data_IF_923028688890
#
_entry.id   IF_923028688890
#
_cell.length_a   1.000
_cell.length_b   1.000
_cell.length_c   1.000
_cell.angle_alpha   90.00
_cell.angle_beta   90.00
_cell.angle_gamma   90.00
#
_symmetry.space_group_name_H-M   'P 1'
#
loop_
_entity.id
_entity.type
_entity.pdbx_description
1 polymer ?
#
# COMPACT_ATOMS: atom_id res chain seq x y z
N UNK A 1 32.85 -56.66 14.66
CA UNK A 1 32.01 -56.15 15.93
C UNK A 1 30.92 -55.40 15.49
N UNK A 2 29.64 -55.62 15.18
CA UNK A 2 28.79 -55.48 16.40
C UNK A 2 27.37 -54.51 16.53
N UNK A 3 26.57 -54.43 15.96
CA UNK A 3 24.84 -53.98 16.77
C UNK A 3 25.14 -52.54 17.40
N UNK A 4 25.11 -51.74 16.74
CA UNK A 4 24.37 -50.31 17.35
C UNK A 4 22.82 -50.71 17.76
N UNK A 5 22.46 -51.23 18.89
CA UNK A 5 21.02 -51.27 19.49
C UNK A 5 19.88 -50.24 19.42
N UNK A 6 19.34 -50.70 19.00
CA UNK A 6 17.87 -49.32 19.30
C UNK A 6 17.33 -49.53 21.03
N UNK A 7 17.47 -48.35 21.21
CA UNK A 7 16.75 -48.03 22.60
C UNK A 7 16.00 -46.78 23.14
N UNK A 8 14.59 -47.17 22.89
CA UNK A 8 13.48 -46.36 23.05
C UNK A 8 13.39 -46.10 24.44
N UNK A 9 13.62 -44.56 24.79
CA UNK A 9 13.05 -44.28 26.25
C UNK A 9 12.18 -42.86 26.12
N UNK A 10 11.06 -43.22 26.31
CA UNK A 10 9.60 -42.12 26.84
C UNK A 10 10.29 -41.13 27.56
N UNK A 11 10.07 -39.83 27.79
CA UNK A 11 9.92 -39.00 28.81
C UNK A 11 9.17 -38.18 28.23
N UNK A 12 8.23 -38.54 29.08
CA UNK A 12 6.96 -37.64 29.12
C UNK A 12 7.09 -36.43 29.91
N UNK A 13 7.01 -35.24 29.62
CA UNK A 13 7.31 -33.58 30.63
C UNK A 13 6.13 -33.40 29.90
N UNK A 14 5.57 -32.89 30.85
CA UNK A 14 4.32 -32.29 30.77
C UNK A 14 4.45 -30.75 29.86
N UNK A 15 4.48 -30.37 28.64
CA UNK A 15 4.77 -29.08 28.40
C UNK A 15 2.82 -28.54 28.38
N UNK A 16 3.18 -27.52 29.34
CA UNK A 16 1.57 -26.80 29.42
C UNK A 16 1.62 -25.98 27.57
N UNK A 17 0.73 -26.32 26.79
CA UNK A 17 0.55 -25.91 25.87
C UNK A 17 -0.25 -24.71 25.89
N UNK A 18 0.85 -23.51 26.02
CA UNK A 18 -0.04 -22.12 26.26
C UNK A 18 -1.22 -21.92 24.56
N UNK A 19 -2.12 -21.59 24.45
CA UNK A 19 -2.60 -21.62 23.13
C UNK A 19 -2.19 -20.43 22.38
N UNK A 20 -1.57 -21.20 21.14
CA UNK A 20 -0.86 -19.96 20.30
C UNK A 20 -2.20 -19.26 20.06
N UNK A 21 -2.26 -18.08 20.21
CA UNK A 21 -3.60 -17.26 19.28
C UNK A 21 -3.16 -17.04 17.51
N UNK A 22 -3.99 -17.54 17.42
CA UNK A 22 -4.29 -18.06 15.65
C UNK A 22 -4.24 -16.71 15.04
N UNK A 23 -3.19 -17.01 13.69
CA UNK A 23 -3.12 -15.78 12.76
C UNK A 23 -4.56 -14.98 12.85
N UNK A 24 -5.97 -15.75 12.90
CA UNK A 24 -7.36 -15.17 12.68
C UNK A 24 -7.78 -14.29 13.82
N UNK A 25 -7.39 -14.57 15.05
CA UNK A 25 -7.12 -13.84 16.09
C UNK A 25 -7.08 -12.67 16.80
N UNK A 26 -5.60 -12.32 16.01
CA UNK A 26 -4.47 -11.27 15.63
C UNK A 26 -5.83 -10.03 14.75
N UNK A 27 -6.56 -10.55 13.63
CA UNK A 27 -7.04 -9.79 12.49
C UNK A 27 -8.48 -8.96 12.72
N UNK A 28 -9.06 -9.39 14.42
CA UNK A 28 -10.06 -8.57 14.62
C UNK A 28 -9.28 -7.56 16.00
N UNK A 29 -8.21 -7.61 16.37
CA UNK A 29 -7.66 -6.87 17.23
C UNK A 29 -7.14 -5.61 16.57
N UNK A 30 -6.73 -5.52 15.26
CA UNK A 30 -6.86 -3.87 14.34
C UNK A 30 -8.30 -3.26 14.19
N UNK A 31 -9.35 -3.77 13.79
CA UNK A 31 -10.53 -3.51 13.12
C UNK A 31 -11.08 -3.12 14.31
N UNK A 32 -11.14 -2.54 15.67
CA UNK A 32 -12.32 -2.27 16.73
C UNK A 32 -11.66 -1.21 17.77
N UNK A 33 -10.46 -0.77 17.25
CA UNK A 33 -9.73 0.12 18.37
C UNK A 33 -10.45 1.55 18.51
N UNK A 34 -11.56 1.61 17.92
CA UNK A 34 -12.51 2.54 18.30
C UNK A 34 -13.25 2.25 19.39
N UNK A 35 -13.77 1.21 19.48
CA UNK A 35 -14.74 0.14 20.35
C UNK A 35 -13.93 -0.13 22.13
N UNK A 36 -12.31 -0.43 22.38
CA UNK A 36 -11.77 -0.50 23.10
C UNK A 36 -11.86 0.38 23.99
N UNK A 37 -12.11 -0.11 25.63
CA UNK A 37 -11.92 0.51 26.27
C UNK A 37 -10.26 1.49 26.22
N UNK A 38 -10.13 2.29 27.55
CA UNK A 38 -8.47 2.97 27.20
C UNK A 38 -7.43 2.18 28.18
N UNK A 39 -7.84 0.95 28.97
CA UNK A 39 -6.95 0.14 29.44
C UNK A 39 -6.93 -0.89 28.49
N UNK A 40 -7.92 -1.40 27.55
CA UNK A 40 -7.52 -2.56 26.29
C UNK A 40 -6.48 -1.40 25.63
N UNK A 41 -6.60 -0.29 25.02
CA UNK A 41 -5.74 0.55 24.31
C UNK A 41 -4.69 0.36 24.77
N UNK A 42 -4.21 0.89 25.85
CA UNK A 42 -3.02 0.94 26.90
C UNK A 42 -2.25 -0.40 26.58
N UNK A 43 -2.99 -1.42 26.87
CA UNK A 43 -2.34 -2.82 26.92
C UNK A 43 -1.52 -3.25 25.03
N UNK A 44 -2.81 -2.78 24.56
CA UNK A 44 -2.49 -2.68 23.23
C UNK A 44 -0.78 -1.78 22.77
N UNK A 45 -0.82 -0.87 23.11
CA UNK A 45 0.52 -0.15 22.71
C UNK A 45 1.68 -0.60 23.59
N UNK A 46 1.26 -1.12 24.91
CA UNK A 46 2.55 -1.69 25.51
C UNK A 46 3.15 -2.93 25.08
N UNK A 47 1.93 -3.35 24.36
CA UNK A 47 2.56 -4.82 23.51
C UNK A 47 2.99 -4.58 22.32
N UNK A 48 2.77 -3.23 22.01
CA UNK A 48 3.53 -2.95 20.59
C UNK A 48 4.70 -2.12 21.04
N UNK A 49 5.29 -1.56 21.92
CA UNK A 49 6.33 -1.29 22.27
C UNK A 49 7.20 -2.33 22.50
N UNK A 50 6.90 -3.43 23.67
CA UNK A 50 7.89 -4.37 23.21
C UNK A 50 8.45 -5.24 22.04
N UNK A 51 7.56 -5.08 21.16
CA UNK A 51 7.79 -5.59 20.17
C UNK A 51 8.50 -4.40 19.19
N UNK A 52 8.88 -2.99 18.92
CA UNK A 52 9.05 -2.44 18.57
C UNK A 52 8.54 -1.84 17.43
N UNK A 53 7.30 -1.76 17.58
CA UNK A 53 6.50 -1.49 16.44
C UNK A 53 5.54 -0.07 16.93
N UNK A 54 5.22 0.93 15.58
CA UNK A 54 4.91 1.81 15.75
C UNK A 54 3.55 1.93 16.50
N UNK A 55 3.31 2.84 17.28
CA UNK A 55 2.39 3.11 18.35
C UNK A 55 0.64 3.09 17.88
N UNK A 56 0.40 3.35 16.73
CA UNK A 56 -1.03 3.92 16.20
C UNK A 56 -1.01 3.28 14.31
N UNK A 57 0.23 2.33 14.00
CA UNK A 57 0.28 2.08 12.71
C UNK A 57 0.33 0.62 12.91
N UNK A 58 0.42 -0.14 11.66
CA UNK A 58 1.37 -1.08 11.16
C UNK A 58 2.06 -1.03 11.48
N UNK A 59 3.71 -1.99 11.48
CA UNK A 59 4.73 -2.11 11.22
C UNK A 59 4.97 -2.55 9.75
N UNK A 60 5.56 -1.37 9.02
CA UNK A 60 5.69 -1.62 7.80
C UNK A 60 7.39 -2.53 8.14
N UNK A 61 7.72 -3.76 7.74
CA UNK A 61 8.53 -4.38 7.81
C UNK A 61 9.84 -4.08 6.95
N UNK A 62 11.17 -3.79 7.10
CA UNK A 62 12.17 -3.52 6.05
C UNK A 62 11.63 -4.84 5.30
N UNK A 63 11.18 -5.33 4.13
CA UNK A 63 11.26 -6.12 3.02
C UNK A 63 12.56 -6.32 2.71
N UNK A 64 13.48 -5.38 2.28
CA UNK A 64 14.56 -5.31 1.49
C UNK A 64 14.33 -4.67 0.29
N UNK A 65 15.98 -4.53 -0.46
CA UNK A 65 15.69 -3.97 -1.83
C UNK A 65 14.77 -4.92 -2.73
N UNK A 66 13.84 -3.97 -3.31
CA UNK A 66 13.21 -4.94 -4.86
C UNK A 66 11.88 -3.52 -5.03
N UNK A 67 10.63 -4.58 -6.02
CA UNK A 67 9.84 -3.85 -5.58
C UNK A 67 8.57 -3.25 -4.81
N UNK A 68 7.72 -3.03 -4.88
CA UNK A 68 6.86 -2.46 -3.79
C UNK A 68 5.48 -1.96 -4.32
N UNK A 69 4.17 -2.01 -4.45
CA UNK A 69 3.41 -1.17 -4.76
C UNK A 69 2.72 -0.59 -3.70
N UNK A 70 2.39 0.73 -3.95
CA UNK A 70 2.34 2.24 -2.92
C UNK A 70 1.19 2.38 -3.14
N UNK A 71 0.55 2.47 -1.92
CA UNK A 71 -0.78 3.56 -2.00
C UNK A 71 -1.39 4.49 -1.15
N UNK A 72 -1.70 5.36 -1.65
CA UNK A 72 -2.23 6.83 -0.09
C UNK A 72 -3.34 7.10 -0.72
N UNK A 73 -4.63 7.31 0.41
CA UNK A 73 -5.60 7.79 0.19
C UNK A 73 -5.59 9.02 1.21
N UNK A 74 -6.69 10.24 0.58
CA UNK A 74 -7.30 11.17 1.58
C UNK A 74 -7.89 10.73 2.65
N UNK A 75 -7.90 10.95 3.51
CA UNK A 75 -8.60 10.75 4.62
C UNK A 75 -10.27 10.63 4.34
N UNK A 76 -10.65 9.57 5.06
CA UNK A 76 -12.38 8.99 4.34
C UNK A 76 -12.35 8.83 3.12
N UNK A 77 -11.27 9.18 2.29
CA UNK A 77 -11.87 9.04 0.65
C UNK A 77 -11.95 10.35 0.47
N UNK A 78 -12.09 11.50 0.75
CA UNK A 78 -12.75 12.39 0.29
C UNK A 78 -12.23 13.29 -0.79
N UNK A 79 -12.10 13.44 -1.77
CA UNK A 79 -12.17 14.17 -3.42
C UNK A 79 -11.30 15.33 -3.19
N UNK A 80 -9.99 15.66 -2.40
CA UNK A 80 -9.73 16.97 -2.05
C UNK A 80 -8.98 17.56 -3.31
N UNK A 81 -8.83 16.98 -4.37
CA UNK A 81 -7.96 17.00 -5.90
C UNK A 81 -8.18 16.69 -7.07
N UNK A 82 -10.04 17.93 -7.55
CA UNK A 82 -10.53 17.49 -8.36
C UNK A 82 -10.21 18.26 -9.43
N UNK A 83 -9.17 19.55 -9.52
CA UNK A 83 -9.07 20.20 -10.40
C UNK A 83 -7.66 19.16 -11.55
N UNK A 84 -8.04 19.48 -13.06
CA UNK A 84 -7.02 18.78 -13.64
C UNK A 84 -5.65 19.50 -13.31
N UNK A 85 -5.27 21.01 -12.97
CA UNK A 85 -4.49 21.25 -12.37
C UNK A 85 -3.81 21.17 -11.12
N UNK A 86 -4.66 20.28 -10.30
CA UNK A 86 -4.50 19.96 -8.95
C UNK A 86 -3.79 18.54 -9.00
N UNK A 87 -4.45 17.72 -9.84
CA UNK A 87 -3.89 16.44 -10.43
C UNK A 87 -2.15 16.36 -11.41
N UNK A 88 -2.43 17.06 -12.15
CA UNK A 88 -1.29 17.21 -13.00
C UNK A 88 -0.31 17.47 -12.12
N UNK A 89 -0.20 19.02 -10.69
CA UNK A 89 0.73 19.03 -10.12
C UNK A 89 1.30 18.10 -8.90
N UNK A 90 0.04 17.35 -8.27
CA UNK A 90 0.18 16.35 -7.63
C UNK A 90 1.11 14.95 -8.03
N UNK A 91 0.74 14.92 -9.41
CA UNK A 91 1.40 13.34 -10.55
C UNK A 91 2.72 14.39 -10.26
N UNK A 92 2.94 14.99 -11.32
CA UNK A 92 4.43 15.86 -11.47
C UNK A 92 5.20 15.67 -9.97
N UNK A 93 4.80 16.15 -8.65
CA UNK A 93 5.27 16.31 -7.62
C UNK A 93 5.91 15.24 -6.90
N UNK A 94 4.98 14.34 -7.07
CA UNK A 94 5.08 12.50 -6.81
C UNK A 94 5.99 11.84 -7.53
N UNK A 95 6.30 12.00 -8.79
CA UNK A 95 7.18 11.67 -10.09
C UNK A 95 8.79 12.15 -9.60
N UNK A 96 8.84 13.61 -9.61
CA UNK A 96 9.65 14.28 -9.61
C UNK A 96 10.45 13.20 -7.74
N UNK A 97 9.64 13.70 -6.60
CA UNK A 97 9.97 13.04 -5.60
C UNK A 97 10.95 11.50 -5.57
N UNK A 98 10.38 10.45 -6.38
CA UNK A 98 11.27 9.33 -7.04
C UNK A 98 12.27 9.59 -7.43
N UNK A 99 12.06 10.35 -8.73
CA UNK A 99 13.26 11.13 -9.28
C UNK A 99 14.67 11.23 -8.45
N UNK A 100 14.08 12.49 -7.74
CA UNK A 100 15.27 12.65 -6.82
C UNK A 100 15.46 12.22 -5.52
N UNK A 101 15.06 11.18 -5.22
CA UNK A 101 15.37 9.49 -4.57
C UNK A 101 16.29 8.53 -5.43
N UNK A 102 16.54 8.80 -6.82
CA UNK A 102 16.88 7.43 -7.23
C UNK A 102 16.33 6.83 -7.66
N UNK A 103 14.58 6.25 -6.83
CA UNK A 103 14.02 5.16 -7.83
C UNK A 103 13.09 5.36 -8.77
N UNK A 104 13.26 4.02 -9.12
CA UNK A 104 12.71 3.65 -10.36
C UNK A 104 11.47 3.36 -10.16
N UNK A 105 10.24 4.43 -11.39
CA UNK A 105 8.48 4.09 -11.38
C UNK A 105 8.58 3.29 -12.42
N UNK A 106 7.52 2.09 -11.88
CA UNK A 106 7.45 1.18 -12.91
C UNK A 106 5.65 1.06 -13.41
N UNK A 107 4.80 2.32 -12.78
CA UNK A 107 3.53 2.50 -12.72
C UNK A 107 3.06 3.54 -12.15
N UNK A 108 2.04 4.16 -12.32
CA UNK A 108 1.44 5.32 -11.16
C UNK A 108 0.30 5.39 -12.04
N UNK A 109 -0.97 5.89 -11.26
CA UNK A 109 -2.03 6.72 -11.04
C UNK A 109 -2.27 7.47 -10.58
N UNK A 110 -2.97 9.29 -10.61
CA UNK A 110 -3.62 9.99 -9.34
C UNK A 110 -4.61 10.33 -9.68
N UNK A 111 -5.74 9.60 -8.87
CA UNK A 111 -6.95 10.51 -8.73
C UNK A 111 -7.71 11.16 -7.67
N UNK A 112 -8.40 12.28 -7.63
CA UNK A 112 -8.69 13.04 -6.79
C UNK A 112 -8.75 12.52 -5.10
N UNK A 113 -8.85 11.42 -4.52
CA UNK A 113 -8.75 11.01 -3.40
C UNK A 113 -7.68 10.00 -3.31
N UNK A 114 -7.23 9.65 -3.94
CA UNK A 114 -5.77 8.79 -3.76
C UNK A 114 -5.00 8.68 -4.83
N UNK A 115 -3.71 7.49 -4.37
CA UNK A 115 -2.81 6.93 -5.94
C UNK A 115 -2.06 6.02 -5.34
N UNK A 116 -1.84 5.46 -6.99
CA UNK A 116 -1.26 4.36 -6.52
C UNK A 116 0.09 4.31 -7.43
N UNK A 117 1.07 3.61 -6.61
CA UNK A 117 2.35 3.74 -7.60
C UNK A 117 2.91 2.24 -7.59
N UNK A 118 3.73 1.88 -8.53
CA UNK A 118 4.84 0.74 -8.70
C UNK A 118 6.11 1.19 -8.46
N UNK A 119 7.04 1.07 -7.17
CA UNK A 119 8.31 1.94 -7.30
C UNK A 119 9.02 0.61 -6.83
N UNK A 120 10.34 0.64 -7.44
CA UNK A 120 11.72 0.03 -7.07
C UNK A 120 12.64 0.75 -6.52
N UNK A 121 12.84 0.48 -5.31
CA UNK A 121 13.48 1.03 -3.94
C UNK A 121 14.24 0.00 -3.10
N UNK A 122 15.48 0.43 -2.09
CA UNK A 122 16.15 -0.14 -1.27
C UNK A 122 14.84 -0.86 -0.58
N UNK A 123 13.87 0.00 0.33
CA UNK A 123 13.10 -0.02 1.70
C UNK A 123 11.74 0.94 0.90
N UNK A 124 10.48 0.22 1.86
CA UNK A 124 9.58 0.93 1.41
C UNK A 124 9.46 2.21 2.13
N UNK A 125 10.36 1.90 3.80
CA UNK A 125 10.27 3.22 4.43
C UNK A 125 11.14 4.28 3.48
N UNK A 126 12.21 4.10 3.08
CA UNK A 126 12.78 5.35 2.22
C UNK A 126 11.66 5.85 0.84
N UNK A 127 10.64 4.87 0.21
CA UNK A 127 9.39 6.04 -0.45
C UNK A 127 8.59 6.69 0.35
N UNK A 128 8.42 6.07 1.61
CA UNK A 128 7.61 7.16 2.53
C UNK A 128 8.20 8.14 2.96
N UNK A 129 9.48 8.49 3.08
CA UNK A 129 10.49 9.43 3.31
C UNK A 129 10.48 10.53 2.26
N UNK A 130 10.50 9.91 0.98
CA UNK A 130 10.19 10.73 -0.35
C UNK A 130 9.27 11.01 -0.59
N UNK A 131 8.19 10.81 -0.29
CA UNK A 131 6.87 10.71 -0.77
C UNK A 131 6.17 11.52 0.12
N UNK A 132 6.44 11.32 1.51
CA UNK A 132 5.93 12.86 3.28
C UNK A 132 5.87 13.99 2.79
N UNK A 133 7.39 14.93 1.99
CA UNK A 133 7.23 16.00 1.77
C UNK A 133 5.76 16.62 0.86
N UNK A 134 6.02 15.55 -0.42
CA UNK A 134 5.05 15.77 -1.64
C UNK A 134 3.39 15.58 -0.69
N UNK A 135 2.89 14.97 0.43
CA UNK A 135 1.77 14.85 1.03
C UNK A 135 1.64 15.94 2.10
N UNK A 136 2.68 16.96 2.78
CA UNK A 136 2.79 17.89 3.60
C UNK A 136 2.13 18.99 2.72
N UNK A 137 2.77 19.17 1.84
CA UNK A 137 2.71 20.60 0.18
C UNK A 137 1.31 20.30 0.07
N UNK A 138 1.12 19.44 -0.23
CA UNK A 138 -0.32 19.09 -0.86
C UNK A 138 -1.80 19.15 0.38
N UNK A 139 -1.26 19.06 1.28
CA UNK A 139 -3.02 18.74 2.61
C UNK A 139 -2.60 20.58 2.65
N UNK A 140 -1.01 21.13 3.11
CA UNK A 140 -1.24 22.77 3.00
C UNK A 140 -2.06 23.26 1.92
N UNK A 141 -1.74 22.89 0.48
CA UNK A 141 -2.50 24.09 -0.15
C UNK A 141 -4.05 23.41 -0.41
N UNK A 142 -3.99 22.20 -0.54
CA UNK A 142 -5.93 22.17 -0.07
C UNK A 142 -6.38 22.81 1.17
N UNK A 143 -5.86 22.78 2.52
CA UNK A 143 -6.43 23.65 3.61
C UNK A 143 -6.37 24.79 3.07
N UNK A 144 -5.28 25.95 2.42
CA UNK A 144 -5.22 27.15 2.70
C UNK A 144 -6.53 27.29 1.46
N UNK A 145 -6.70 26.58 0.27
CA UNK A 145 -7.64 26.95 -0.68
C UNK A 145 -8.90 26.73 -0.28
N UNK A 146 -8.72 25.60 0.67
CA UNK A 146 -10.34 25.42 1.41
C UNK A 146 -10.44 26.46 2.72
N UNK A 147 -10.10 27.49 3.14
CA UNK A 147 -10.02 28.31 4.04
C UNK A 147 -10.17 27.46 5.22
N UNK A 148 -9.43 26.07 5.52
CA UNK A 148 -9.28 25.53 6.63
C UNK A 148 -8.22 25.23 7.13
N UNK A 149 -8.31 25.33 8.48
CA UNK A 149 -7.14 25.47 9.17
C UNK A 149 -6.71 23.32 10.15
N UNK A 150 -6.12 22.92 10.28
CA UNK A 150 -5.81 21.43 11.08
C UNK A 150 -6.44 20.56 10.41
N UNK A 151 -7.42 20.09 9.38
CA UNK A 151 -7.92 19.24 8.68
C UNK A 151 -6.68 17.93 8.07
N UNK A 152 -6.87 16.96 8.68
CA UNK A 152 -6.09 16.03 8.16
C UNK A 152 -6.64 15.87 6.55
N UNK A 153 -5.53 16.01 5.54
CA UNK A 153 -5.95 15.52 4.02
C UNK A 153 -5.88 14.51 3.52
N UNK A 154 -4.69 13.97 4.29
CA UNK A 154 -3.76 12.29 3.63
C UNK A 154 -4.21 11.76 4.62
N UNK A 155 -4.29 10.75 4.82
CA UNK A 155 -4.17 9.33 5.52
C UNK A 155 -3.43 8.46 5.36
N UNK A 156 -3.05 7.36 5.64
CA UNK A 156 -1.49 6.51 5.91
C UNK A 156 -1.00 6.02 4.42
N UNK A 157 -0.15 6.13 4.00
CA UNK A 157 0.59 5.38 2.87
C UNK A 157 0.39 3.57 3.86
N UNK A 158 0.41 3.13 2.55
CA UNK A 158 0.45 1.93 2.62
C UNK A 158 1.15 1.18 1.71
N UNK A 159 1.85 -0.07 1.81
CA UNK A 159 3.36 -0.63 0.55
C UNK A 159 3.03 -2.07 1.08
N UNK A 160 3.46 -2.75 -0.22
CA UNK A 160 2.98 -4.09 -0.11
C UNK A 160 4.43 -4.69 -1.32
N UNK A 161 5.48 -5.55 -0.99
CA UNK A 161 6.59 -5.68 -1.85
C UNK A 161 5.49 -6.62 -2.11
N UNK A 162 6.39 -6.68 -3.54
CA UNK A 162 6.37 -7.13 -5.07
C UNK A 162 6.69 -9.11 -4.94
N UNK A 163 6.11 -9.64 -5.82
CA UNK A 163 6.87 -11.22 -4.96
C UNK A 163 6.97 -12.10 -6.35
N UNK A 164 6.83 -11.97 -7.60
CA UNK A 164 6.61 -12.20 -8.81
C UNK A 164 6.67 -11.39 -9.90
N UNK A 165 6.98 -11.90 -10.79
CA UNK A 165 6.52 -10.96 -12.58
C UNK A 165 4.91 -10.77 -12.76
N UNK A 166 4.73 -12.37 -12.17
CA UNK A 166 2.87 -12.31 -12.39
C UNK A 166 2.14 -11.11 -11.45
N UNK A 167 2.73 -11.09 -9.82
CA UNK A 167 2.33 -10.34 -9.26
C UNK A 167 2.25 -8.75 -9.22
N UNK A 168 3.52 -8.54 -10.63
CA UNK A 168 4.00 -6.64 -11.00
C UNK A 168 3.21 -6.23 -12.13
N UNK A 169 2.48 -7.30 -12.64
CA UNK A 169 1.94 -6.76 -14.23
C UNK A 169 0.21 -7.05 -13.55
N UNK A 170 -0.07 -8.16 -12.52
CA UNK A 170 -1.00 -7.96 -11.94
C UNK A 170 -1.48 -6.59 -10.97
N UNK A 171 -0.19 -5.92 -11.00
CA UNK A 171 -0.25 -4.37 -10.36
C UNK A 171 -0.46 -3.36 -10.96
N UNK A 172 0.61 -3.51 -12.13
CA UNK A 172 0.28 -2.90 -13.34
C UNK A 172 -1.03 -2.12 -13.99
N UNK A 173 -1.77 -3.73 -14.05
CA UNK A 173 -2.95 -3.19 -14.74
C UNK A 173 -4.13 -2.79 -13.74
N UNK A 174 -4.05 -3.22 -12.39
CA UNK A 174 -4.65 -2.70 -11.28
C UNK A 174 -4.27 -0.96 -11.39
N UNK A 175 -2.94 -0.69 -11.43
CA UNK A 175 -3.17 0.92 -11.62
C UNK A 175 -3.69 1.70 -12.93
N UNK A 176 -3.10 0.59 -13.67
CA UNK A 176 -4.07 1.44 -15.13
C UNK A 176 -5.55 1.23 -15.46
N UNK A 177 -6.27 0.49 -14.82
CA UNK A 177 -7.52 -0.15 -14.82
C UNK A 177 -8.14 0.79 -13.35
N UNK A 178 -7.78 1.35 -12.52
CA UNK A 178 -8.19 2.31 -11.49
C UNK A 178 -8.85 3.42 -11.68
N UNK A 179 -8.89 3.81 -12.96
CA UNK A 179 -9.57 4.77 -13.27
C UNK A 179 -10.90 4.74 -13.64
N UNK A 180 -11.00 3.90 -14.61
CA UNK A 180 -12.64 2.76 -15.28
C UNK A 180 -13.34 2.88 -13.87
N UNK A 181 -12.43 1.68 -12.79
CA UNK A 181 -12.81 1.06 -11.59
C UNK A 181 -13.78 1.61 -10.85
N UNK A 182 -12.96 3.38 -10.88
CA UNK A 182 -14.00 4.34 -9.65
C UNK A 182 -14.76 4.87 -10.96
N UNK A 183 -15.07 4.99 -12.02
CA UNK A 183 -16.11 5.42 -12.77
C UNK A 183 -15.83 7.21 -13.05
N UNK A 184 -14.23 7.27 -13.27
CA UNK A 184 -13.84 8.61 -13.43
C UNK A 184 -13.62 8.36 -15.56
N UNK A 185 -14.03 7.22 -16.15
CA UNK A 185 -13.57 7.65 -17.69
C UNK A 185 -13.96 6.09 -17.91
N UNK A 186 -14.41 5.86 -18.99
CA UNK A 186 -14.71 4.65 -19.54
C UNK A 186 -13.61 4.15 -20.25
N UNK A 187 -12.88 4.30 -20.63
CA UNK A 187 -11.72 3.45 -21.33
C UNK A 187 -10.14 4.05 -20.28
N UNK A 188 -9.21 3.33 -19.93
CA UNK A 188 -7.94 3.70 -19.37
C UNK A 188 -7.52 4.78 -19.99
N UNK A 189 -7.22 4.75 -21.15
CA UNK A 189 -6.56 5.62 -21.91
C UNK A 189 -7.19 7.21 -21.72
N UNK A 190 -8.15 7.54 -21.58
CA UNK A 190 -8.91 8.70 -21.41
C UNK A 190 -8.68 9.32 -20.22
N UNK A 191 -7.72 8.81 -18.94
CA UNK A 191 -7.23 9.24 -17.53
C UNK A 191 -5.76 9.73 -18.22
N UNK A 192 -5.52 11.09 -17.55
CA UNK A 192 -4.35 11.43 -18.93
C UNK A 192 -3.15 11.71 -17.02
N UNK A 193 -3.55 10.97 -15.72
CA UNK A 193 -3.16 11.35 -14.89
C UNK A 193 -2.51 10.20 -14.86
N UNK A 194 -2.01 8.97 -15.20
CA UNK A 194 -1.66 7.53 -15.06
C UNK A 194 0.13 7.29 -16.24
N UNK A 195 0.13 6.16 -16.00
CA UNK A 195 1.54 5.80 -16.48
C UNK A 195 0.67 5.12 -18.04
N UNK A 196 -0.42 5.02 -18.13
CA UNK A 196 -1.53 4.20 -19.11
C UNK A 196 -1.00 4.95 -20.83
N UNK A 197 -0.41 5.90 -21.10
CA UNK A 197 0.15 6.39 -22.15
C UNK A 197 1.41 6.05 -22.91
N UNK A 198 1.71 5.99 -21.36
CA UNK A 198 3.90 5.06 -21.31
C UNK A 198 3.41 3.68 -21.56
N UNK A 199 2.84 3.02 -20.97
CA UNK A 199 2.35 1.48 -21.07
C UNK A 199 1.94 1.13 -22.69
N UNK A 200 1.05 2.12 -22.87
CA UNK A 200 0.17 2.25 -24.50
C UNK A 200 1.80 2.27 -25.60
N UNK A 201 2.12 3.15 -25.63
CA UNK A 201 3.33 3.74 -26.02
C UNK A 201 4.56 2.54 -26.40
N UNK A 202 4.72 1.76 -24.86
CA UNK A 202 5.77 1.04 -25.02
C UNK A 202 5.71 -0.94 -25.70
N UNK A 203 4.08 -1.07 -25.49
CA UNK A 203 3.41 -2.54 -25.42
C UNK A 203 2.39 -2.78 -26.62
N UNK A 204 1.62 -1.05 -26.98
CA UNK A 204 0.46 -1.54 -28.21
C UNK A 204 -0.86 -1.27 -27.09
N UNK A 205 -1.63 -1.05 -28.47
CA UNK A 205 -3.10 -1.39 -27.54
C UNK A 205 -3.38 -2.92 -27.54
N UNK A 206 -2.85 -3.41 -27.86
CA UNK A 206 -2.73 -5.26 -28.31
C UNK A 206 -2.69 -5.50 -26.36
N UNK A 207 -1.95 -5.61 -26.15
CA UNK A 207 -1.09 -5.59 -24.70
C UNK A 207 -1.83 -5.46 -23.72
N UNK A 208 -2.15 -3.77 -24.13
CA UNK A 208 -3.20 -2.87 -22.75
C UNK A 208 -4.74 -3.85 -22.98
N UNK A 209 -4.95 -4.20 -23.90
CA UNK A 209 -6.22 -5.19 -24.18
C UNK A 209 -6.00 -6.38 -23.50
N UNK A 210 -5.31 -7.36 -23.56
CA UNK A 210 -4.99 -8.52 -23.18
C UNK A 210 -4.40 -8.57 -21.82
N UNK A 211 -3.76 -7.39 -21.26
CA UNK A 211 -4.13 -7.22 -19.63
C UNK A 211 -5.13 -7.30 -18.56
N UNK A 212 -6.07 -8.04 -18.91
CA UNK A 212 -7.72 -8.20 -18.36
C UNK A 212 -7.18 -9.67 -18.53
N UNK A 213 -6.97 -10.34 -19.27
CA UNK A 213 -7.09 -11.97 -19.65
C UNK A 213 -5.56 -12.82 -18.71
N UNK A 214 -4.50 -11.78 -19.18
CA UNK A 214 -3.58 -12.59 -18.82
C UNK A 214 -3.32 -12.36 -17.43
N UNK A 215 -3.40 -10.92 -16.68
CA UNK A 215 -3.56 -10.93 -15.37
C UNK A 215 -4.40 -10.48 -14.54
N UNK A 216 -6.08 -11.34 -14.63
CA UNK A 216 -7.14 -10.72 -14.07
C UNK A 216 -7.58 -10.48 -12.68
N UNK A 217 -7.94 -9.45 -12.45
CA UNK A 217 -7.93 -8.50 -11.29
C UNK A 217 -8.68 -9.72 -10.28
N UNK A 218 -9.78 -10.40 -10.54
CA UNK A 218 -10.64 -11.08 -9.74
C UNK A 218 -10.96 -10.32 -8.48
N UNK A 219 -10.32 -10.53 -7.53
CA UNK A 219 -10.80 -9.78 -5.97
C UNK A 219 -9.62 -9.05 -5.64
N UNK A 220 -8.41 -8.80 -6.22
CA UNK A 220 -7.42 -7.84 -6.17
C UNK A 220 -7.79 -6.57 -6.17
N UNK A 221 -7.11 -5.81 -4.73
CA UNK A 221 -7.50 -4.14 -4.27
C UNK A 221 -8.80 -4.29 -3.98
N UNK A 222 -9.77 -5.63 -3.51
CA UNK A 222 -11.12 -5.58 -2.84
C UNK A 222 -11.14 -4.53 -1.64
N UNK A 223 -11.94 -3.69 -1.32
CA UNK A 223 -11.71 -2.43 0.17
C UNK A 223 -10.13 -2.21 0.06
N UNK A 224 -9.55 -1.65 -0.84
CA UNK A 224 -8.51 -0.90 -1.00
C UNK A 224 -8.85 0.68 -1.07
N UNK A 225 -9.77 0.84 -1.51
CA UNK A 225 -9.84 2.41 -2.52
C UNK A 225 -11.50 2.92 -2.31
N UNK A 226 -12.27 1.88 -0.98
CA UNK A 226 -13.85 1.92 -0.71
C UNK A 226 -13.93 2.85 -0.11
#
# INVERSE_FOLDING_TARGET
MNAVTTNQRSLRTNGHYEPTVTTNQLRSIVYDYRRMTPEQRMAVVESRRARGFPWHKPPHPNLGPGWYFITAATFEHRMHFQKSNELSALESRLLDALRQANFTCGGWVVLPNHYHMLVQAPSAAKIGKALGPVHGRSAHYANRRDNTTRRQVWYKLSDRKIRSERHYWTCLHYIVFNPVKHGHVAQMVDWPWSCVHHVLAEHGIDWLTDLRHEYPLRNFGRGWDD
#
